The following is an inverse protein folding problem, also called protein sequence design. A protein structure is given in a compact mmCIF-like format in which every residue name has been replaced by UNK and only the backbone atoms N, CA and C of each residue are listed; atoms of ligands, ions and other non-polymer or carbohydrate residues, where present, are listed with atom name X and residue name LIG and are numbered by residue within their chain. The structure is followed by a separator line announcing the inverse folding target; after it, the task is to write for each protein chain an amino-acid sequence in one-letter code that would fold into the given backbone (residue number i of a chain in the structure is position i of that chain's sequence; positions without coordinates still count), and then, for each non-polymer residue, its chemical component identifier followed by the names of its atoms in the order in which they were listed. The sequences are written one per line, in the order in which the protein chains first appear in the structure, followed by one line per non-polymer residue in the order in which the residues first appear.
data_IF_007958034679
#
_entry.id   IF_007958034679
#
_cell.length_a   1.000
_cell.length_b   1.000
_cell.length_c   1.000
_cell.angle_alpha   90.00
_cell.angle_beta   90.00
_cell.angle_gamma   90.00
#
_symmetry.space_group_name_H-M   'P 1'
#
loop_
_entity.id
_entity.type
_entity.pdbx_description
1 polymer ?
#
# COMPACT_ATOMS: atom_id res chain seq x y z
N UNK A 1 1.68 9.62 2.85
CA UNK A 1 3.14 9.84 2.96
C UNK A 1 4.30 10.68 2.45
N UNK A 2 4.68 11.34 3.08
CA UNK A 2 6.08 12.29 2.74
C UNK A 2 6.98 12.35 1.66
N UNK A 3 7.93 11.00 1.86
CA UNK A 3 8.76 10.41 1.39
C UNK A 3 8.05 10.12 -0.16
N UNK A 4 7.09 9.05 -0.18
CA UNK A 4 6.52 8.53 -1.33
C UNK A 4 6.08 9.84 -2.19
N UNK A 5 5.72 10.96 -1.76
CA UNK A 5 5.56 11.83 -2.67
C UNK A 5 6.19 12.29 -3.35
N UNK A 6 7.44 12.71 -2.17
CA UNK A 6 8.83 13.33 -3.08
C UNK A 6 9.36 12.74 -3.78
N UNK A 7 9.47 11.00 -4.08
CA UNK A 7 9.66 10.21 -5.14
C UNK A 7 8.88 10.29 -6.45
N UNK A 8 7.55 10.30 -6.18
CA UNK A 8 6.67 10.96 -7.12
C UNK A 8 6.95 12.57 -7.88
N UNK A 9 7.03 13.11 -6.73
CA UNK A 9 7.08 14.24 -7.56
C UNK A 9 8.62 14.51 -8.56
N UNK A 10 10.08 13.71 -7.65
CA UNK A 10 10.71 14.06 -9.01
C UNK A 10 11.31 13.38 -10.11
N UNK A 11 10.44 12.15 -9.38
CA UNK A 11 10.43 11.02 -11.19
C UNK A 11 8.96 11.32 -11.95
N UNK A 12 7.86 12.22 -11.78
CA UNK A 12 7.14 13.18 -12.73
C UNK A 12 7.49 14.36 -13.37
N UNK A 13 8.58 14.53 -12.84
CA UNK A 13 9.34 16.06 -13.06
C UNK A 13 10.79 15.55 -13.66
N UNK A 14 11.02 14.71 -14.09
CA UNK A 14 11.94 13.81 -14.63
C UNK A 14 11.48 13.90 -16.27
N UNK A 15 12.78 14.22 -17.06
CA UNK A 15 12.16 13.30 -19.09
C UNK A 15 12.02 12.22 -19.26
N UNK A 16 11.61 11.30 -17.99
CA UNK A 16 11.24 9.65 -18.30
C UNK A 16 9.86 9.73 -17.67
N UNK A 17 9.47 10.86 -16.98
CA UNK A 17 8.06 10.67 -16.82
C UNK A 17 6.62 10.34 -17.75
N UNK A 18 6.97 10.21 -19.38
CA UNK A 18 6.34 10.34 -20.18
C UNK A 18 5.84 8.43 -20.48
N UNK A 19 6.91 7.81 -19.93
CA UNK A 19 7.00 5.94 -20.24
C UNK A 19 7.30 5.61 -18.96
N UNK A 20 6.72 6.58 -17.69
CA UNK A 20 7.26 5.77 -16.30
C UNK A 20 5.61 4.98 -15.95
N UNK A 21 5.49 4.43 -14.94
CA UNK A 21 4.50 3.67 -14.13
C UNK A 21 5.54 3.21 -12.87
N UNK A 22 4.43 3.95 -12.13
CA UNK A 22 5.04 3.41 -10.63
C UNK A 22 4.09 2.72 -9.62
N UNK A 23 3.97 1.81 -9.43
CA UNK A 23 3.08 0.89 -8.46
C UNK A 23 3.91 0.75 -7.23
N UNK A 24 2.84 1.03 -6.50
CA UNK A 24 3.12 0.84 -4.42
C UNK A 24 1.89 0.14 -4.03
N UNK A 25 2.65 -1.29 -3.68
CA UNK A 25 1.94 -2.58 -3.08
C UNK A 25 2.97 -1.82 -1.55
N UNK A 26 2.46 -3.33 -0.55
CA UNK A 26 2.71 -3.29 0.58
C UNK A 26 3.65 -4.49 0.24
N UNK A 27 4.88 -4.71 1.25
CA UNK A 27 5.36 -6.22 1.50
C UNK A 27 3.97 -7.16 1.90
N UNK A 28 3.06 -7.16 2.72
CA UNK A 28 1.96 -7.78 3.54
C UNK A 28 1.28 -6.87 4.01
N UNK A 29 0.02 -7.16 4.17
CA UNK A 29 -1.34 -6.77 4.44
C UNK A 29 -1.31 -6.73 6.61
N UNK A 30 -0.29 -7.54 7.23
CA UNK A 30 0.39 -7.29 8.59
C UNK A 30 -1.17 -7.65 9.39
N UNK A 31 -1.83 -8.44 8.80
CA UNK A 31 -3.20 -8.95 9.66
C UNK A 31 -4.31 -8.24 9.64
N UNK A 32 -4.02 -7.21 9.57
CA UNK A 32 -5.42 -5.71 9.81
C UNK A 32 -6.37 -5.74 10.49
N UNK A 33 -6.91 -7.25 9.89
CA UNK A 33 -8.44 -7.58 10.41
C UNK A 33 -9.32 -6.88 9.31
N UNK A 34 -9.43 -6.61 8.12
CA UNK A 34 -9.65 -6.39 6.97
C UNK A 34 -11.32 -7.19 6.78
N UNK A 35 -12.37 -6.85 6.83
CA UNK A 35 -13.87 -7.03 6.68
C UNK A 35 -13.96 -7.93 5.53
N UNK A 36 -12.98 -8.09 4.19
CA UNK A 36 -13.50 -9.06 3.14
C UNK A 36 -12.66 -9.94 3.55
N UNK A 37 -11.35 -9.98 3.48
CA UNK A 37 -10.70 -10.35 3.36
C UNK A 37 -8.41 -10.53 3.94
N UNK A 38 -7.90 -11.42 5.41
CA UNK A 38 -7.27 -10.76 5.68
C UNK A 38 -5.81 -10.20 4.60
N UNK A 39 -5.81 -10.83 4.02
CA UNK A 39 -4.43 -10.35 3.31
C UNK A 39 -5.09 -9.35 1.99
N UNK A 40 -5.99 -8.90 2.14
CA UNK A 40 -6.23 -7.77 1.21
C UNK A 40 -5.39 -6.48 1.35
N UNK A 41 -4.58 -5.98 0.88
CA UNK A 41 -3.34 -5.02 0.78
C UNK A 41 -3.99 -3.80 -0.38
N UNK A 42 -3.55 -2.81 -0.09
CA UNK A 42 -3.49 -1.09 -1.52
C UNK A 42 -2.55 -1.28 -2.14
N UNK A 43 -3.16 -1.28 -3.60
CA UNK A 43 -2.41 -0.86 -4.35
C UNK A 43 -2.38 0.11 -5.36
N UNK A 44 -1.65 1.09 -5.62
CA UNK A 44 -1.80 2.46 -5.90
C UNK A 44 -0.90 2.46 -6.97
N UNK A 45 -1.35 2.93 -8.42
CA UNK A 45 -0.76 3.07 -9.69
C UNK A 45 -0.63 4.57 -10.33
N UNK A 46 0.76 5.02 -10.74
CA UNK A 46 0.91 6.60 -10.98
C UNK A 46 1.50 6.45 -12.17
N UNK A 47 1.09 6.91 -13.01
CA UNK A 47 1.52 7.10 -14.39
C UNK A 47 0.62 8.35 -15.54
N UNK A 48 1.02 9.00 -16.45
CA UNK A 48 0.50 9.71 -17.32
C UNK A 48 -0.64 8.85 -18.06
N UNK A 49 -0.41 7.09 -18.33
CA UNK A 49 -0.97 6.31 -18.72
C UNK A 49 -2.77 5.83 -17.75
N UNK A 50 -2.58 6.21 -16.50
CA UNK A 50 -3.63 5.40 -15.97
C UNK A 50 -5.07 6.66 -15.89
N UNK A 51 -6.29 6.07 -15.80
CA UNK A 51 -7.40 7.03 -15.88
C UNK A 51 -7.24 7.68 -14.31
N UNK A 52 -7.13 8.95 -14.41
CA UNK A 52 -7.17 9.66 -13.39
C UNK A 52 -8.31 9.71 -12.01
N UNK A 53 -7.87 9.02 -10.72
CA UNK A 53 -9.05 9.62 -9.76
C UNK A 53 -10.15 7.84 -9.90
N UNK A 54 -9.63 6.94 -10.68
CA UNK A 54 -10.15 5.83 -10.63
C UNK A 54 -9.46 5.00 -9.90
N UNK A 55 -10.98 4.43 -9.10
CA UNK A 55 -11.04 3.07 -8.71
C UNK A 55 -11.17 1.97 -8.85
N UNK A 56 -10.32 1.15 -9.26
CA UNK A 56 -10.52 -0.20 -10.31
C UNK A 56 -11.37 -1.12 -8.64
N UNK A 57 -12.59 -1.58 -9.19
CA UNK A 57 -13.16 -2.62 -8.07
C UNK A 57 -13.11 -4.48 -8.74
N UNK A 58 -11.90 -4.39 -9.57
CA UNK A 58 -11.72 -5.93 -10.54
C UNK A 58 -10.73 -6.19 -9.32
N UNK A 59 -11.02 -7.84 -9.30
CA UNK A 59 -10.18 -8.25 -7.92
C UNK A 59 -8.93 -8.69 -8.69
N UNK A 60 -7.61 -8.05 -8.09
CA UNK A 60 -6.45 -8.58 -8.50
C UNK A 60 -5.75 -8.55 -7.10
N UNK A 61 -4.45 -9.77 -7.89
CA UNK A 61 -3.30 -9.99 -6.78
C UNK A 61 -1.97 -9.75 -7.01
N UNK A 62 -1.13 -9.89 -6.22
CA UNK A 62 0.26 -10.08 -6.30
C UNK A 62 0.79 -10.09 -8.13
N UNK A 63 0.77 -11.62 -8.57
CA UNK A 63 0.79 -11.57 -9.56
C UNK A 63 0.02 -10.85 -10.81
N UNK A 64 -1.18 -9.97 -10.47
CA UNK A 64 -1.24 -9.44 -11.27
C UNK A 64 -0.62 -8.47 -11.76
N UNK A 65 0.11 -7.50 -11.04
CA UNK A 65 1.09 -6.31 -10.94
C UNK A 65 2.18 -6.93 -11.60
N UNK A 66 2.77 -8.32 -11.09
CA UNK A 66 4.01 -8.52 -12.10
C UNK A 66 3.33 -9.10 -13.61
N UNK A 67 2.10 -9.64 -13.78
CA UNK A 67 1.86 -9.84 -15.22
C UNK A 67 1.94 -8.44 -16.03
N UNK A 68 1.46 -7.13 -15.56
CA UNK A 68 1.18 -5.94 -16.21
C UNK A 68 2.28 -5.33 -16.51
N UNK A 69 3.45 -5.64 -15.44
CA UNK A 69 4.67 -5.20 -15.59
C UNK A 69 5.93 -5.93 -16.59
N UNK A 70 5.84 -7.19 -16.49
CA UNK A 70 6.28 -8.69 -17.88
C UNK A 70 5.63 -7.65 -19.03
N UNK A 71 4.19 -7.44 -19.19
CA UNK A 71 4.03 -7.08 -20.22
C UNK A 71 4.15 -5.71 -20.69
N UNK A 72 3.90 -4.88 -20.06
CA UNK A 72 4.35 -3.40 -20.48
C UNK A 72 6.12 -3.64 -21.13
N UNK A 73 7.10 -4.30 -20.28
CA UNK A 73 8.51 -4.89 -20.35
C UNK A 73 8.91 -5.48 -22.07
N UNK A 74 7.39 -6.02 -22.21
CA UNK A 74 7.54 -7.20 -23.21
C UNK A 74 8.29 -8.52 -22.57
N UNK A 75 8.63 -8.48 -21.50
CA UNK A 75 8.97 -9.83 -21.38
C UNK A 75 8.29 -11.24 -21.05
N UNK A 76 9.08 -12.73 -20.60
CA UNK A 76 8.27 -13.07 -20.36
C UNK A 76 7.70 -13.70 -19.08
N UNK A 77 6.22 -14.75 -18.27
CA UNK A 77 6.42 -15.06 -17.11
C UNK A 77 7.40 -15.41 -16.18
N UNK A 78 7.71 -14.89 -15.61
CA UNK A 78 8.84 -15.41 -14.80
C UNK A 78 8.52 -16.99 -13.78
N UNK A 79 7.05 -17.07 -13.38
CA UNK A 79 6.43 -18.31 -13.19
C UNK A 79 5.38 -18.95 -13.66
N UNK A 80 4.67 -19.55 -12.66
CA UNK A 80 2.95 -20.31 -13.16
C UNK A 80 2.26 -19.44 -12.51
N UNK A 81 2.42 -18.30 -11.69
CA UNK A 81 1.16 -17.72 -10.95
C UNK A 81 1.19 -16.50 -11.96
N UNK A 82 2.40 -15.53 -12.39
CA UNK A 82 2.27 -14.39 -12.96
C UNK A 82 1.49 -14.52 -14.23
N UNK A 83 2.12 -16.04 -15.18
CA UNK A 83 1.31 -16.34 -16.38
C UNK A 83 -0.30 -16.70 -16.23
N UNK A 84 -0.51 -17.47 -15.41
CA UNK A 84 -1.69 -17.24 -15.12
C UNK A 84 -2.63 -16.26 -14.76
N UNK A 85 -1.84 -15.21 -14.21
CA UNK A 85 -2.68 -14.32 -13.33
C UNK A 85 -3.45 -13.33 -14.62
N UNK A 86 -4.36 -12.23 -14.18
CA UNK A 86 -5.01 -11.49 -14.85
C UNK A 86 -4.69 -10.20 -14.69
N UNK A 87 -3.89 -9.73 -16.17
CA UNK A 87 -3.45 -8.32 -16.17
C UNK A 87 -4.32 -6.82 -15.62
N UNK A 88 -3.85 -5.93 -15.05
CA UNK A 88 -4.54 -4.68 -14.10
C UNK A 88 -4.93 -4.13 -15.81
N UNK A 89 -5.65 -4.33 -16.65
CA UNK A 89 -6.35 -3.85 -17.85
C UNK A 89 -7.20 -2.93 -17.71
N UNK A 90 -8.02 -2.47 -16.60
CA UNK A 90 -8.96 -1.40 -16.76
C UNK A 90 -8.57 -0.31 -16.69
N UNK A 91 -7.50 -0.27 -15.56
CA UNK A 91 -6.77 1.41 -14.75
C UNK A 91 -6.07 2.12 -16.14
N UNK A 92 -5.98 1.92 -17.14
CA UNK A 92 -4.96 2.23 -18.20
C UNK A 92 -6.10 3.69 -19.37
N UNK A 93 -5.22 4.21 -19.68
CA UNK A 93 -5.84 5.03 -20.91
C UNK A 93 -5.60 4.30 -22.23
N UNK A 94 -6.60 4.33 -23.50
CA UNK A 94 -6.14 4.04 -24.70
C UNK A 94 -5.00 4.75 -25.62
N UNK A 95 -5.21 6.06 -25.13
CA UNK A 95 -4.10 7.05 -25.99
C UNK A 95 -5.01 7.35 -27.40
N UNK A 96 -6.35 7.42 -27.38
CA UNK A 96 -6.96 7.49 -28.44
C UNK A 96 -8.51 7.63 -27.69
N UNK A 97 -9.31 6.93 -27.38
CA UNK A 97 -10.83 7.64 -26.92
C UNK A 97 -9.86 8.75 -25.31
N UNK A 98 -9.50 8.37 -24.45
CA UNK A 98 -8.48 9.44 -23.37
C UNK A 98 -6.80 9.45 -23.38
N UNK A 99 -6.48 10.76 -23.50
CA UNK A 99 -4.90 10.65 -24.10
C UNK A 99 -4.57 10.88 -23.07
N UNK A 100 -3.25 9.96 -22.39
CA UNK A 100 -2.53 10.10 -21.73
C UNK A 100 -2.16 12.05 -20.59
N UNK A 101 -1.91 12.26 -19.29
CA UNK A 101 -1.80 12.94 -18.63
C UNK A 101 -0.64 13.36 -18.31
N UNK A 102 0.26 14.37 -18.77
CA UNK A 102 0.99 14.51 -18.21
C UNK A 102 1.78 15.24 -17.43
N UNK A 103 0.94 15.80 -17.00
CA UNK A 103 0.80 16.86 -15.19
C UNK A 103 2.17 16.21 -14.67
N UNK A 104 2.54 17.11 -14.14
CA UNK A 104 3.63 16.58 -13.36
C UNK A 104 2.90 16.47 -11.85
N UNK A 105 3.25 15.54 -10.73
CA UNK A 105 3.16 15.97 -9.53
C UNK A 105 3.85 16.69 -8.60
N UNK A 106 2.96 17.60 -7.89
CA UNK A 106 3.55 18.17 -6.64
C UNK A 106 3.52 17.99 -5.30
N UNK A 107 4.56 16.97 -4.08
CA UNK A 107 4.43 16.77 -3.31
C UNK A 107 3.45 17.79 -1.85
N UNK A 108 2.88 16.96 -0.96
CA UNK A 108 2.18 18.15 -0.53
C UNK A 108 3.58 17.52 0.79
N UNK A 109 4.47 19.11 1.30
CA UNK A 109 4.73 18.81 2.58
C UNK A 109 3.40 19.71 3.08
N UNK A 110 3.48 18.20 4.41
CA UNK A 110 3.23 18.53 5.68
C UNK A 110 4.20 19.10 6.83
N UNK A 111 4.45 20.05 7.70
CA UNK A 111 4.91 20.51 8.74
C UNK A 111 4.55 20.30 10.17
N UNK A 112 4.32 18.99 10.32
CA UNK A 112 3.88 18.17 11.38
C UNK A 112 5.24 18.13 12.46
N UNK A 113 4.89 18.98 13.50
CA UNK A 113 5.62 18.72 14.89
C UNK A 113 5.96 16.95 15.00
N UNK A 114 7.65 17.08 15.29
CA UNK A 114 7.71 15.53 16.09
C UNK A 114 7.11 15.64 17.40
N UNK A 115 6.05 14.68 17.27
CA UNK A 115 5.59 14.63 18.30
C UNK A 115 5.85 13.08 18.98
N UNK A 116 6.48 12.60 20.29
CA UNK A 116 6.76 11.85 21.03
C UNK A 116 5.25 11.28 21.79
N UNK A 117 4.93 10.29 21.27
CA UNK A 117 3.66 9.41 21.82
C UNK A 117 3.84 9.90 23.33
N UNK A 118 2.83 10.69 24.00
CA UNK A 118 2.96 11.24 25.71
C UNK A 118 2.78 9.59 26.44
N UNK A 119 2.97 9.64 27.63
CA UNK A 119 3.30 8.60 28.37
C UNK A 119 1.82 7.93 28.67
N UNK A 120 1.33 7.14 28.04
CA UNK A 120 -0.58 6.46 28.05
C UNK A 120 -0.79 5.74 29.31
N UNK A 121 0.00 5.58 30.22
CA UNK A 121 0.48 5.26 31.90
C UNK A 121 0.38 3.58 31.15
N UNK A 122 -0.96 2.72 31.87
CA UNK A 122 -0.98 1.12 31.98
C UNK A 122 -0.91 1.19 30.44
N UNK A 123 -1.26 1.33 29.13
CA UNK A 123 -0.84 1.12 27.86
C UNK A 123 0.31 1.04 27.36
N UNK A 124 1.39 2.11 28.10
CA UNK A 124 2.71 2.77 27.77
C UNK A 124 3.54 1.79 28.81
N UNK A 125 2.99 0.78 29.91
CA UNK A 125 3.62 0.03 30.35
C UNK A 125 3.66 -1.60 29.88
N UNK A 126 1.97 -1.65 29.30
CA UNK A 126 2.14 -2.90 28.14
C UNK A 126 2.94 -3.44 27.57
N UNK A 127 3.67 -2.30 26.74
CA UNK A 127 4.61 -2.74 26.06
C UNK A 127 6.20 -2.67 26.40
N UNK A 128 6.11 -2.21 27.90
CA UNK A 128 7.75 -2.30 28.18
C UNK A 128 8.67 -3.19 28.35
N UNK A 129 8.05 -5.25 27.96
CA UNK A 129 8.66 -5.99 27.17
C UNK A 129 8.83 -6.13 25.95
N UNK A 130 8.11 -5.54 25.03
CA UNK A 130 8.68 -4.94 24.12
C UNK A 130 10.19 -4.79 23.13
N UNK A 131 10.79 -6.05 22.40
CA UNK A 131 11.90 -5.23 21.82
C UNK A 131 11.89 -4.22 20.51
N UNK A 132 11.78 -3.37 20.50
CA UNK A 132 11.75 -2.44 19.31
C UNK A 132 12.94 -2.74 18.27
N UNK A 133 14.24 -2.99 18.77
CA UNK A 133 14.84 -2.80 18.24
C UNK A 133 15.06 -4.19 16.57
N UNK A 134 14.54 -5.48 17.64
CA UNK A 134 14.37 -5.89 16.53
C UNK A 134 12.68 -6.78 15.85
N UNK A 135 12.92 -6.88 14.65
CA UNK A 135 11.89 -7.61 13.72
C UNK A 135 10.88 -8.14 15.01
N UNK A 136 9.45 -8.33 15.04
CA UNK A 136 8.68 -9.02 15.75
C UNK A 136 8.78 -9.69 16.99
N UNK A 137 8.89 -8.63 18.01
CA UNK A 137 9.82 -9.15 19.16
C UNK A 137 8.71 -8.56 20.25
N UNK A 138 7.28 -8.11 19.89
CA UNK A 138 6.43 -7.52 20.37
C UNK A 138 4.87 -8.19 20.56
N UNK A 139 4.67 -9.93 21.01
CA UNK A 139 3.66 -10.14 20.75
C UNK A 139 2.75 -9.70 21.53
N UNK A 140 1.13 -10.04 21.40
CA UNK A 140 0.29 -8.81 21.76
C UNK A 140 -0.16 -7.82 21.39
N UNK A 141 1.13 -6.48 20.44
CA UNK A 141 0.94 -5.41 20.33
C UNK A 141 -0.19 -5.08 19.60
N UNK A 142 -0.99 -6.11 18.69
CA UNK A 142 -2.09 -5.51 17.75
C UNK A 142 -3.34 -5.27 18.93
N UNK A 143 -3.25 -5.96 20.33
CA UNK A 143 -3.95 -6.06 21.45
C UNK A 143 -4.04 -4.58 22.14
N UNK A 144 -2.96 -4.00 22.31
CA UNK A 144 -2.66 -2.51 23.12
C UNK A 144 -2.90 -1.64 22.10
N UNK A 145 -2.80 -1.58 20.31
CA UNK A 145 -2.79 -0.58 19.54
C UNK A 145 -4.50 -0.94 19.33
N UNK A 146 -5.22 -1.81 19.23
CA UNK A 146 -6.87 -1.49 19.35
C UNK A 146 -7.13 -1.14 20.89
N UNK A 147 -6.42 -1.47 21.76
CA UNK A 147 -7.51 -1.18 22.91
C UNK A 147 -6.93 0.55 23.18
N UNK A 148 -5.80 0.84 23.00
CA UNK A 148 -5.55 2.46 22.43
C UNK A 148 -6.21 3.34 21.46
N UNK A 149 -6.55 2.68 20.51
CA UNK A 149 -7.66 3.45 19.17
C UNK A 149 -9.08 3.16 19.65
N UNK A 150 -9.96 2.08 20.46
CA UNK A 150 -10.46 1.73 20.49
C UNK A 150 -11.57 1.59 22.08
N UNK A 151 -10.34 1.89 22.59
CA UNK A 151 -11.08 1.83 24.18
C UNK A 151 -11.58 0.46 24.50
N UNK A 152 -12.37 0.42 25.02
CA UNK A 152 -13.50 -1.21 25.95
C UNK A 152 -13.72 -1.54 25.24
N UNK A 153 -13.85 -1.20 23.31
CA UNK A 153 -14.87 -1.44 22.42
C UNK A 153 -14.05 -3.22 22.08
N UNK A 154 -15.12 -4.40 22.30
CA UNK A 154 -14.51 -5.42 21.82
C UNK A 154 -14.09 -5.83 20.73
N UNK A 155 -13.20 -6.72 20.38
CA UNK A 155 -12.73 -7.24 18.79
C UNK A 155 -13.98 -7.56 17.83
N UNK A 156 -14.42 -6.64 17.10
CA UNK A 156 -15.08 -7.45 16.30
C UNK A 156 -15.03 -8.85 16.21
N UNK A 157 -16.06 -9.80 15.91
CA UNK A 157 -16.07 -11.16 15.76
C UNK A 157 -15.18 -11.55 14.87
N UNK A 158 -15.02 -11.08 13.45
CA UNK A 158 -14.58 -11.72 12.38
C UNK A 158 -13.07 -11.23 12.54
N UNK A 159 -12.17 -10.17 13.51
CA UNK A 159 -10.93 -10.08 13.36
C UNK A 159 -9.64 -11.35 13.62
N UNK A 160 -9.55 -11.43 12.50
CA UNK A 160 -8.47 -12.39 12.36
C UNK A 160 -6.80 -11.91 12.30
N UNK A 161 -5.82 -12.23 13.01
CA UNK A 161 -4.77 -12.27 13.89
C UNK A 161 -3.58 -12.94 12.82
N UNK A 162 -2.74 -12.63 12.59
CA UNK A 162 -1.42 -13.33 11.80
C UNK A 162 -0.95 -14.33 13.03
N UNK A 163 -1.08 -14.06 14.38
CA UNK A 163 -0.57 -15.09 15.44
C UNK A 163 -1.54 -15.64 16.40
N UNK A 164 -2.40 -15.87 15.38
CA UNK A 164 -3.82 -16.68 15.84
C UNK A 164 -3.68 -18.21 14.61
#
# INVERSE_FOLDING_TARGET
DLATGMLVEAISKSPYWPETAIFIIEDDPQGTGDHVEAHRSICIVISPWVKRGYLSSVHYDDPSVYKTIELMLGVPPMGRNDALAAPMLDIWVDGIAQQPDYSPFDAIYFDIPKETNPDLGELSRAVDHCDFEKIDQCPGLGMVLWRMMKGDCPLPPYAKWIDD
#
